data_IF_836649341524
#
_entry.id   IF_836649341524
#
_cell.length_a   1.000
_cell.length_b   1.000
_cell.length_c   1.000
_cell.angle_alpha   90.00
_cell.angle_beta   90.00
_cell.angle_gamma   90.00
#
_symmetry.space_group_name_H-M   'P 1'
#
loop_
_entity.id
_entity.type
_entity.pdbx_description
1 polymer ?
#
# COMPACT_ATOMS: atom_id res chain seq x y z
N UNK A 1 -11.90 10.27 0.93
CA UNK A 1 -10.75 9.88 1.27
C UNK A 1 -10.65 8.82 1.18
N UNK A 2 -9.99 7.51 0.88
CA UNK A 2 -10.25 6.09 1.12
C UNK A 2 -9.86 6.19 2.79
N UNK A 3 -9.92 5.57 3.68
CA UNK A 3 -9.38 4.57 5.07
C UNK A 3 -8.96 3.50 4.81
N UNK A 4 -7.61 3.26 5.55
CA UNK A 4 -7.18 2.39 5.66
C UNK A 4 -7.85 0.65 6.19
N UNK A 5 -9.13 0.90 6.95
CA UNK A 5 -10.07 -0.11 6.92
C UNK A 5 -11.00 -0.45 5.51
N UNK A 6 -10.95 0.28 4.97
CA UNK A 6 -12.03 0.45 4.16
C UNK A 6 -11.03 -0.08 2.85
N UNK A 7 -9.62 -0.31 2.32
CA UNK A 7 -8.88 -0.20 1.64
C UNK A 7 -8.40 -1.56 1.99
N UNK A 8 -8.30 -2.24 3.28
CA UNK A 8 -7.77 -3.18 3.32
C UNK A 8 -8.31 -4.22 3.27
N UNK A 9 -9.63 -4.17 3.92
CA UNK A 9 -10.94 -4.84 3.62
C UNK A 9 -11.34 -5.41 1.80
N UNK A 10 -11.35 -4.25 1.24
CA UNK A 10 -11.50 -4.51 -0.10
C UNK A 10 -10.49 -5.49 -0.53
N UNK A 11 -9.16 -5.12 -0.56
CA UNK A 11 -7.58 -5.85 -1.19
C UNK A 11 -7.62 -7.39 -0.60
N UNK A 12 -7.93 -7.24 0.75
CA UNK A 12 -8.32 -8.80 1.37
C UNK A 12 -9.13 -9.96 0.97
N UNK A 13 -10.42 -9.01 0.29
CA UNK A 13 -11.76 -9.29 0.14
C UNK A 13 -11.57 -11.01 -0.62
N UNK A 14 -12.69 -11.73 -0.60
CA UNK A 14 -12.97 -12.92 -1.60
C UNK A 14 -13.38 -12.63 -3.01
N UNK A 15 -14.05 -11.13 -2.90
CA UNK A 15 -14.36 -10.78 -4.14
C UNK A 15 -13.46 -10.42 -4.89
N UNK A 16 -13.04 -11.01 -6.27
CA UNK A 16 -11.94 -10.53 -7.12
C UNK A 16 -11.78 -9.47 -7.94
N UNK A 17 -13.29 -8.59 -7.84
CA UNK A 17 -13.45 -7.34 -8.32
C UNK A 17 -13.00 -6.47 -7.54
N UNK A 18 -13.15 -6.68 -6.40
CA UNK A 18 -12.53 -5.75 -4.72
C UNK A 18 -11.29 -5.19 -4.78
N UNK A 19 -10.78 -7.10 -4.71
CA UNK A 19 -9.42 -7.13 -4.73
C UNK A 19 -8.48 -6.88 -5.81
N UNK A 20 -9.37 -6.85 -7.00
CA UNK A 20 -8.70 -6.18 -8.53
C UNK A 20 -8.25 -4.28 -8.16
N UNK A 21 -9.85 -3.82 -7.76
CA UNK A 21 -9.92 -2.45 -7.80
C UNK A 21 -8.93 -1.63 -6.87
N UNK A 22 -8.81 -2.58 -5.34
CA UNK A 22 -8.06 -1.96 -4.21
C UNK A 22 -6.37 -2.28 -4.91
N UNK A 23 -6.04 -3.31 -5.51
CA UNK A 23 -5.00 -3.34 -6.24
C UNK A 23 -4.12 -2.32 -7.24
N UNK A 24 -5.51 -1.79 -8.12
CA UNK A 24 -5.27 -0.91 -8.87
C UNK A 24 -4.79 0.67 -7.97
N UNK A 25 -5.79 0.76 -7.01
CA UNK A 25 -5.39 1.75 -6.03
C UNK A 25 -3.87 1.87 -5.56
N UNK A 26 -3.34 0.53 -5.05
CA UNK A 26 -2.34 0.64 -4.99
C UNK A 26 -1.40 1.22 -5.46
N UNK A 27 -1.50 0.28 -6.71
CA UNK A 27 -0.61 1.43 -8.19
C UNK A 27 -0.44 2.48 -7.85
N UNK A 28 -1.84 2.81 -7.93
CA UNK A 28 -1.29 4.25 -8.49
C UNK A 28 -0.96 5.66 -7.07
N UNK A 29 -0.92 4.69 -6.01
CA UNK A 29 0.05 5.09 -5.17
C UNK A 29 1.31 5.34 -5.21
N UNK A 30 1.50 3.92 -5.55
CA UNK A 30 2.51 3.44 -5.89
C UNK A 30 3.70 4.32 -6.73
N UNK A 31 2.74 4.46 -8.07
CA UNK A 31 3.58 5.41 -9.24
C UNK A 31 3.56 7.07 -9.10
N UNK A 32 2.12 7.31 -8.00
CA UNK A 32 2.40 8.16 -7.66
C UNK A 32 3.37 8.88 -6.61
N UNK A 33 4.48 7.88 -6.09
CA UNK A 33 5.26 8.22 -5.19
C UNK A 33 6.62 7.66 -5.28
N UNK A 34 6.69 7.18 -6.19
CA UNK A 34 7.96 6.40 -6.48
C UNK A 34 8.63 7.32 -7.45
N UNK A 35 10.40 7.08 -7.17
CA UNK A 35 11.44 7.77 -7.66
C UNK A 35 11.08 9.20 -6.72
N UNK A 36 10.15 9.60 -5.79
CA UNK A 36 9.91 11.09 -5.01
C UNK A 36 10.39 10.91 -3.55
N UNK A 37 9.67 9.93 -3.37
CA UNK A 37 9.54 9.49 -1.74
C UNK A 37 10.14 8.49 -1.19
N UNK A 38 10.14 7.14 -2.19
CA UNK A 38 11.31 6.24 -2.05
C UNK A 38 11.11 5.58 -3.52
N UNK A 39 12.19 4.42 -3.09
CA UNK A 39 12.59 4.04 -4.28
C UNK A 39 12.76 2.46 -4.50
N UNK A 40 12.03 1.67 -5.15
CA UNK A 40 11.54 0.39 -4.82
C UNK A 40 11.36 -0.76 -6.19
N UNK A 41 10.90 -0.33 -7.46
CA UNK A 41 10.65 -0.78 -8.47
C UNK A 41 11.94 -1.87 -9.24
N UNK A 42 13.22 -0.96 -9.31
CA UNK A 42 14.29 -1.50 -9.27
C UNK A 42 14.75 -2.70 -8.67
N UNK A 43 13.87 -2.58 -7.70
CA UNK A 43 14.89 -3.36 -6.47
C UNK A 43 13.91 -4.66 -5.85
N UNK A 44 12.76 -4.40 -6.28
CA UNK A 44 11.17 -5.38 -5.54
C UNK A 44 10.35 -5.76 -6.50
N UNK A 45 10.22 -7.00 -6.57
CA UNK A 45 8.86 -7.35 -7.77
C UNK A 45 7.28 -7.05 -7.13
N UNK A 46 6.66 -6.27 -8.17
CA UNK A 46 4.90 -6.17 -8.08
C UNK A 46 4.55 -7.10 -6.05
N UNK A 47 5.14 -8.26 -6.43
CA UNK A 47 4.51 -9.42 -5.75
C UNK A 47 5.08 -9.24 -4.04
N UNK A 48 6.40 -8.39 -4.04
CA UNK A 48 7.04 -8.43 -2.56
C UNK A 48 6.42 -7.03 -2.09
N UNK A 49 6.24 -5.91 -3.31
CA UNK A 49 5.57 -5.09 -2.74
C UNK A 49 4.38 -4.99 -2.06
N UNK A 50 3.49 -5.51 -2.73
CA UNK A 50 2.10 -6.31 -2.12
C UNK A 50 2.36 -6.94 -0.99
N UNK A 51 3.26 -7.70 -0.46
CA UNK A 51 3.38 -8.52 0.99
C UNK A 51 3.72 -7.52 1.63
N UNK A 52 4.82 -6.25 1.68
CA UNK A 52 5.50 -5.66 2.43
C UNK A 52 4.12 -4.67 3.05
N UNK A 53 3.51 -3.93 1.86
CA UNK A 53 2.21 -3.67 2.43
C UNK A 53 1.09 -3.84 3.11
N UNK A 54 1.15 -5.20 3.05
CA UNK A 54 -0.28 -6.46 3.27
C UNK A 54 0.52 -6.58 4.45
N UNK A 55 1.07 -6.79 5.15
CA UNK A 55 1.81 -7.10 6.29
C UNK A 55 1.96 -5.93 7.69
N UNK A 56 2.30 -4.80 6.98
CA UNK A 56 2.31 -3.57 7.55
C UNK A 56 0.92 -3.26 8.05
N UNK A 57 -0.61 -3.30 7.28
CA UNK A 57 -1.64 -3.37 7.27
C UNK A 57 -2.24 -4.20 8.40
N UNK A 58 -2.03 -5.38 8.13
CA UNK A 58 -2.63 -6.58 9.19
C UNK A 58 -1.81 -6.38 10.45
N UNK A 59 -0.77 -5.37 10.83
CA UNK A 59 -0.14 -5.47 11.91
C UNK A 59 -0.93 -4.01 12.67
N UNK A 60 -1.60 -3.19 12.08
CA UNK A 60 -2.51 -2.10 12.73
C UNK A 60 -3.22 -2.59 13.36
N UNK A 61 -4.25 -1.54 14.22
CA UNK A 61 -5.61 -1.39 14.95
C UNK A 61 -6.32 -1.04 14.17
N UNK A 62 -7.40 -1.09 14.31
CA UNK A 62 -8.37 -0.47 13.23
C UNK A 62 -8.34 1.46 13.83
N UNK A 63 -8.18 1.46 14.69
CA UNK A 63 -8.11 3.15 15.03
C UNK A 63 -6.83 3.91 14.38
N UNK A 64 -5.72 3.07 14.14
CA UNK A 64 -4.70 3.24 13.27
C UNK A 64 -5.01 3.19 11.86
N UNK A 65 -5.37 2.37 11.38
CA UNK A 65 -6.03 2.14 10.17
C UNK A 65 -7.58 2.86 9.75
N UNK A 66 -8.41 3.50 10.37
CA UNK A 66 -9.06 4.89 10.53
C UNK A 66 -8.09 6.24 9.32
N UNK A 67 -6.87 6.22 9.70
CA UNK A 67 -6.05 7.11 8.66
C UNK A 67 -6.01 6.90 6.89
N UNK A 68 -5.97 7.95 6.12
CA UNK A 68 -5.72 7.51 4.69
C UNK A 68 -4.98 6.47 4.47
N UNK A 69 -5.67 5.36 3.62
CA UNK A 69 -5.21 4.28 3.06
C UNK A 69 -3.74 4.62 2.24
N UNK A 70 -3.35 5.90 1.28
CA UNK A 70 -2.42 6.11 0.95
C UNK A 70 -1.27 6.83 1.59
N UNK A 71 -1.64 7.29 2.60
CA UNK A 71 -0.94 7.75 3.98
C UNK A 71 -0.16 6.43 4.46
N UNK A 72 -0.76 5.61 5.02
CA UNK A 72 -0.46 4.54 5.61
C UNK A 72 0.65 3.05 4.84
N UNK A 73 0.26 3.48 3.42
CA UNK A 73 1.05 2.58 2.27
C UNK A 73 1.92 3.30 1.95
N UNK A 74 2.30 4.67 2.00
CA UNK A 74 3.38 5.89 1.31
C UNK A 74 4.66 5.60 3.09
N UNK A 75 3.70 5.27 4.55
CA UNK A 75 4.52 5.01 5.40
C UNK A 75 5.24 3.94 5.51
N UNK A 76 5.01 3.14 4.87
CA UNK A 76 5.67 1.86 4.65
C UNK A 76 6.53 1.87 3.67
N UNK A 77 6.64 2.55 2.64
CA UNK A 77 7.21 2.40 1.38
C UNK A 77 8.41 3.34 1.73
N UNK A 78 7.98 4.83 2.65
CA UNK A 78 9.60 5.15 2.84
C UNK A 78 10.67 4.62 3.18
N UNK A 79 10.46 3.64 4.03
CA UNK A 79 11.20 2.84 4.87
C UNK A 79 12.59 2.26 3.57
N UNK A 80 12.05 2.02 2.47
CA UNK A 80 13.21 2.30 1.36
C UNK A 80 13.62 2.94 0.51
N UNK A 81 14.12 4.20 1.04
CA UNK A 81 14.79 5.42 0.68
C UNK A 81 15.08 5.23 -0.61
N UNK A 82 15.00 6.38 -1.80
CA UNK A 82 16.26 6.26 -2.66
C UNK A 82 17.63 6.70 -2.33
N UNK A 83 18.67 6.16 -2.97
CA UNK A 83 19.75 5.96 -2.73
C UNK A 83 20.28 7.12 -3.43
N UNK A 84 20.97 8.27 -3.20
CA UNK A 84 21.84 9.21 -3.42
C UNK A 84 23.15 8.57 -3.94
#
# INVERSE_FOLDING_TARGET
>A
NLSGNDFFKFWVSGNQRDKLRAGVYLLGVEDATENKLWCGYALFKTLTLNELVYVSLKNKTNEELNSRAAELIINKLIEYPCNI
#
